data_IF_678644461686
#
_entry.id   IF_678644461686
#
_cell.length_a   1.000
_cell.length_b   1.000
_cell.length_c   1.000
_cell.angle_alpha   90.00
_cell.angle_beta   90.00
_cell.angle_gamma   90.00
#
_symmetry.space_group_name_H-M   'P 1'
#
loop_
_entity.id
_entity.type
_entity.pdbx_description
1 polymer ?
#
# COMPACT_ATOMS: atom_id res chain seq x y z
N UNK A 1 19.29 -20.45 -16.45
CA UNK A 1 19.96 -21.48 -15.74
C UNK A 1 19.07 -22.42 -15.66
N UNK A 2 18.28 -23.75 -16.60
CA UNK A 2 17.72 -24.57 -16.43
C UNK A 2 17.39 -25.61 -14.89
N UNK A 3 15.86 -25.62 -14.89
CA UNK A 3 16.24 -26.65 -14.08
C UNK A 3 16.34 -28.63 -13.92
N UNK A 4 17.21 -28.71 -13.47
CA UNK A 4 17.33 -30.54 -13.78
C UNK A 4 16.98 -31.04 -12.75
N UNK A 5 16.72 -32.35 -12.87
CA UNK A 5 16.34 -33.32 -11.77
C UNK A 5 17.43 -34.50 -12.28
N UNK A 6 18.51 -34.41 -11.04
CA UNK A 6 19.40 -36.11 -10.64
C UNK A 6 18.84 -36.96 -10.61
N UNK A 7 17.97 -37.33 -11.29
CA UNK A 7 17.81 -38.90 -11.55
C UNK A 7 17.30 -39.81 -12.74
N UNK A 8 18.29 -41.12 -13.15
CA UNK A 8 18.14 -41.64 -14.28
C UNK A 8 16.41 -42.49 -14.91
N UNK A 9 16.31 -42.69 -15.90
CA UNK A 9 15.29 -43.63 -16.07
C UNK A 9 14.81 -44.81 -15.23
N UNK A 10 15.79 -45.28 -13.90
CA UNK A 10 15.22 -46.23 -13.41
C UNK A 10 15.16 -46.19 -12.04
N UNK A 11 14.94 -44.79 -12.05
CA UNK A 11 14.87 -43.92 -10.86
C UNK A 11 16.10 -43.87 -9.40
N UNK A 12 17.46 -44.28 -10.00
CA UNK A 12 18.55 -44.22 -9.33
C UNK A 12 18.87 -42.65 -9.65
N UNK A 13 19.84 -42.34 -8.57
CA UNK A 13 20.38 -40.73 -8.32
C UNK A 13 21.26 -40.86 -9.55
N UNK A 14 21.43 -40.01 -10.72
CA UNK A 14 22.59 -39.58 -11.40
C UNK A 14 23.40 -38.46 -11.05
N UNK A 15 24.46 -38.37 -11.48
CA UNK A 15 25.82 -37.69 -11.47
C UNK A 15 26.12 -36.47 -11.98
N UNK A 16 25.30 -36.60 -13.37
CA UNK A 16 24.84 -35.77 -14.06
C UNK A 16 23.41 -35.40 -14.48
N UNK A 17 23.14 -33.83 -15.26
CA UNK A 17 21.87 -33.10 -15.12
C UNK A 17 21.14 -34.23 -16.19
N UNK A 18 20.58 -35.21 -16.10
CA UNK A 18 19.88 -35.96 -17.32
C UNK A 18 18.72 -35.80 -17.61
N UNK A 19 17.98 -34.95 -17.09
CA UNK A 19 16.63 -34.77 -17.24
C UNK A 19 16.52 -33.26 -16.49
N UNK A 20 16.69 -32.16 -17.77
CA UNK A 20 15.90 -30.79 -17.59
C UNK A 20 13.94 -30.44 -17.67
N UNK A 21 13.62 -29.34 -17.17
CA UNK A 21 12.00 -29.50 -16.77
C UNK A 21 12.14 -28.25 -16.65
N UNK A 22 10.76 -27.70 -17.23
CA UNK A 22 10.26 -26.56 -17.33
C UNK A 22 8.82 -26.48 -16.13
N UNK A 23 9.04 -26.19 -15.11
CA UNK A 23 8.12 -25.93 -13.96
C UNK A 23 7.30 -25.50 -14.66
N UNK A 24 5.72 -25.55 -14.46
CA UNK A 24 4.67 -25.11 -15.25
C UNK A 24 3.53 -24.69 -13.43
N UNK A 25 3.78 -25.77 -12.91
CA UNK A 25 2.08 -25.96 -12.00
C UNK A 25 3.53 -25.82 -10.36
N UNK A 26 2.52 -25.43 -9.79
CA UNK A 26 2.28 -25.60 -7.88
C UNK A 26 1.66 -26.76 -7.38
N UNK A 27 2.49 -27.68 -6.74
CA UNK A 27 1.53 -28.50 -5.96
C UNK A 27 1.02 -28.23 -4.75
N UNK A 28 0.26 -28.26 -4.42
CA UNK A 28 -0.01 -27.70 -2.82
C UNK A 28 -1.27 -28.93 -2.10
N UNK A 29 -1.03 -29.18 -0.82
CA UNK A 29 -1.27 -30.23 0.04
C UNK A 29 -2.34 -29.56 1.01
N UNK A 30 -3.73 -29.61 1.40
CA UNK A 30 -4.77 -28.92 2.24
C UNK A 30 -4.62 -29.73 3.70
N UNK A 31 -4.92 -29.17 4.25
CA UNK A 31 -5.03 -29.84 6.21
C UNK A 31 -5.31 -30.81 6.37
N UNK A 32 -5.78 -31.69 5.28
CA UNK A 32 -6.34 -33.20 5.30
C UNK A 32 -5.36 -33.86 4.18
N UNK A 33 -4.02 -33.65 4.06
CA UNK A 33 -3.20 -34.00 2.68
C UNK A 33 -3.93 -34.30 1.46
N UNK A 34 -5.04 -33.81 0.84
CA UNK A 34 -5.33 -33.87 -0.32
C UNK A 34 -4.58 -33.00 -1.25
N UNK A 35 -3.77 -33.47 -2.26
CA UNK A 35 -3.15 -33.32 -3.24
C UNK A 35 -4.01 -32.28 -4.02
N UNK A 36 -3.68 -30.96 -4.47
CA UNK A 36 -3.68 -30.08 -5.61
C UNK A 36 -2.85 -29.85 -6.20
N UNK A 37 -3.23 -28.78 -7.22
CA UNK A 37 -2.55 -27.98 -8.10
C UNK A 37 -2.82 -26.27 -8.29
N UNK A 38 -2.20 -24.95 -7.78
CA UNK A 38 -2.05 -24.06 -8.79
C UNK A 38 -1.49 -24.13 -9.94
N UNK A 39 -2.09 -22.97 -11.18
CA UNK A 39 -1.36 -22.77 -12.15
C UNK A 39 -0.36 -21.81 -11.87
N UNK A 40 0.55 -21.84 -12.62
CA UNK A 40 1.95 -21.06 -12.41
C UNK A 40 2.98 -22.02 -11.31
N UNK A 41 3.86 -20.78 -11.17
CA UNK A 41 4.91 -20.78 -10.05
C UNK A 41 4.52 -20.23 -8.76
N UNK A 42 5.14 -20.79 -7.78
CA UNK A 42 5.14 -19.62 -6.40
C UNK A 42 6.34 -18.32 -6.87
N UNK A 43 5.50 -17.10 -6.56
CA UNK A 43 6.72 -16.28 -7.38
C UNK A 43 7.72 -16.23 -5.92
N UNK A 44 8.65 -15.98 -6.24
CA UNK A 44 9.58 -15.40 -5.35
C UNK A 44 9.61 -14.56 -5.19
N UNK A 45 9.19 -13.78 -3.64
CA UNK A 45 8.99 -12.90 -3.21
C UNK A 45 10.12 -12.10 -3.02
N UNK A 46 11.78 -12.28 -4.29
CA UNK A 46 12.67 -11.19 -4.41
C UNK A 46 12.04 -9.73 -4.69
N UNK A 47 10.75 -9.46 -4.93
CA UNK A 47 10.03 -8.46 -4.88
C UNK A 47 9.28 -8.06 -3.72
N UNK A 48 10.21 -7.45 -2.87
CA UNK A 48 9.50 -6.71 -1.24
C UNK A 48 8.39 -6.32 -1.32
N UNK A 49 7.97 -5.88 -2.60
CA UNK A 49 6.25 -4.88 -2.75
C UNK A 49 5.55 -5.75 -3.05
N UNK A 50 4.25 -4.96 -2.84
CA UNK A 50 2.93 -5.85 -2.95
C UNK A 50 2.60 -6.03 -4.91
N UNK A 51 2.38 -7.07 -5.19
CA UNK A 51 1.64 -7.45 -6.60
C UNK A 51 1.47 -6.16 -7.43
N UNK A 52 1.13 -6.03 -8.36
CA UNK A 52 0.67 -5.43 -9.80
C UNK A 52 -0.59 -5.73 -9.79
N UNK A 53 -1.92 -4.77 -9.65
CA UNK A 53 -3.07 -4.88 -9.69
C UNK A 53 -3.81 -5.26 -8.10
N UNK A 54 -2.45 -5.77 -7.03
CA UNK A 54 -3.44 -6.03 -6.04
C UNK A 54 -3.27 -4.87 -4.98
N UNK A 55 -4.11 -4.82 -3.60
CA UNK A 55 -4.80 -3.56 -3.12
C UNK A 55 -4.37 -4.38 -1.55
N UNK A 56 -4.25 -3.22 -0.56
CA UNK A 56 -4.17 -2.89 0.58
C UNK A 56 -4.88 -2.04 1.03
N UNK A 57 -6.60 -2.62 1.46
CA UNK A 57 -7.52 -1.71 1.86
C UNK A 57 -8.04 -2.03 3.58
N UNK A 58 -8.08 -0.53 4.09
CA UNK A 58 -8.08 -0.70 5.70
C UNK A 58 -9.57 0.53 5.54
N UNK A 59 -10.65 0.07 6.76
CA UNK A 59 -11.93 0.88 7.10
C UNK A 59 -11.38 1.39 8.74
N UNK A 60 -11.18 2.03 9.11
CA UNK A 60 -11.41 2.83 10.68
C UNK A 60 -12.78 3.47 11.15
N UNK A 61 -13.10 3.44 12.00
CA UNK A 61 -14.05 4.05 12.68
C UNK A 61 -13.90 4.77 13.98
N UNK A 62 -13.48 6.52 13.97
CA UNK A 62 -12.72 7.21 14.60
C UNK A 62 -13.75 8.43 15.32
N UNK A 63 -13.95 8.14 16.62
CA UNK A 63 -15.08 9.34 17.22
C UNK A 63 -14.57 10.86 16.97
N UNK A 64 -15.61 11.31 16.60
CA UNK A 64 -15.63 12.75 16.66
C UNK A 64 -15.06 13.73 17.48
N UNK A 65 -14.59 13.48 18.69
CA UNK A 65 -14.27 13.96 19.72
C UNK A 65 -12.58 13.89 19.55
N UNK A 66 -12.63 13.12 18.81
CA UNK A 66 -10.69 12.47 19.33
C UNK A 66 -10.14 13.03 17.59
N UNK A 67 -11.00 13.07 16.82
CA UNK A 67 -10.39 13.55 14.77
C UNK A 67 -10.67 15.15 15.32
N UNK A 68 -9.74 15.65 16.15
CA UNK A 68 -9.47 17.27 16.23
C UNK A 68 -8.57 17.94 15.80
N UNK A 69 -8.34 19.10 15.28
CA UNK A 69 -7.35 19.95 15.05
C UNK A 69 -6.05 19.69 15.53
N UNK A 70 -5.02 19.65 15.18
CA UNK A 70 -3.77 19.26 15.18
C UNK A 70 -2.96 18.21 16.69
N UNK A 71 -3.94 17.57 17.12
CA UNK A 71 -4.12 16.34 18.04
C UNK A 71 -4.30 14.87 17.19
N UNK A 72 -4.98 14.92 16.19
CA UNK A 72 -5.16 13.68 15.33
C UNK A 72 -4.39 13.65 14.29
N UNK A 73 -3.62 12.32 14.71
CA UNK A 73 -3.07 11.52 13.25
C UNK A 73 -3.74 10.10 13.63
N UNK A 74 -3.58 9.86 12.37
CA UNK A 74 -4.98 8.38 12.01
C UNK A 74 -3.83 6.99 12.57
N UNK A 75 -2.38 7.24 12.09
CA UNK A 75 -1.93 6.09 12.82
C UNK A 75 -1.49 5.74 13.79
N UNK A 76 -1.32 7.29 15.06
CA UNK A 76 -0.87 7.07 16.48
C UNK A 76 -2.40 6.63 16.96
N UNK A 77 -3.69 7.25 16.45
CA UNK A 77 -5.02 6.50 16.78
C UNK A 77 -4.69 4.77 17.26
N UNK A 78 -4.54 4.60 15.74
CA UNK A 78 -4.29 3.00 15.12
C UNK A 78 -3.37 2.17 16.31
N UNK A 79 -2.66 2.71 16.21
CA UNK A 79 -1.55 2.05 17.61
C UNK A 79 -1.70 2.04 18.75
N UNK A 80 -2.59 3.47 19.04
CA UNK A 80 -3.10 3.22 20.47
C UNK A 80 -4.26 2.52 20.70
N UNK A 81 -5.02 1.98 19.95
CA UNK A 81 -6.33 1.47 20.03
C UNK A 81 -6.09 -0.01 19.59
N UNK A 82 -4.72 -0.64 19.47
CA UNK A 82 -4.55 -2.07 18.93
C UNK A 82 -5.32 -2.21 17.16
N UNK A 83 -5.21 -1.79 16.98
CA UNK A 83 -6.36 -1.48 15.17
C UNK A 83 -5.12 -2.11 14.44
N UNK A 84 -5.83 -2.74 13.24
CA UNK A 84 -5.05 -3.23 12.16
C UNK A 84 -4.08 -2.10 11.32
N UNK A 85 -2.61 -2.48 11.38
CA UNK A 85 -1.76 -1.10 10.90
C UNK A 85 -2.35 -0.24 9.17
N UNK A 86 -1.66 0.12 9.48
CA UNK A 86 -2.20 1.19 7.81
C UNK A 86 -1.31 0.98 6.85
N UNK A 87 -1.80 0.90 5.84
CA UNK A 87 -1.37 0.26 4.46
C UNK A 87 0.46 0.85 4.72
N UNK A 88 1.50 0.01 4.40
CA UNK A 88 2.72 0.85 4.41
C UNK A 88 2.91 -0.46 3.04
N UNK A 89 3.86 0.53 2.27
CA UNK A 89 4.75 -0.37 0.98
C UNK A 89 6.04 0.78 0.91
N UNK A 90 6.88 0.06 0.51
CA UNK A 90 7.94 0.74 -0.23
C UNK A 90 8.35 1.55 0.86
N UNK A 91 8.60 1.47 2.24
CA UNK A 91 9.02 2.23 3.23
C UNK A 91 7.82 3.80 3.48
N UNK A 92 6.44 4.09 2.23
CA UNK A 92 5.58 4.91 2.39
C UNK A 92 4.29 4.17 3.20
N UNK A 93 4.03 5.03 3.87
CA UNK A 93 2.70 4.93 4.39
C UNK A 93 1.65 5.66 4.45
N UNK A 94 0.26 4.93 3.21
CA UNK A 94 -0.82 6.19 3.75
C UNK A 94 -1.42 6.22 5.05
N UNK A 95 -1.60 7.65 4.97
CA UNK A 95 -1.67 8.52 6.66
C UNK A 95 -2.83 9.54 6.85
N UNK A 96 -3.54 10.23 7.85
CA UNK A 96 -4.10 11.22 7.55
C UNK A 96 -3.99 12.35 8.89
N UNK A 97 -4.03 13.38 8.88
CA UNK A 97 -3.79 14.44 10.29
C UNK A 97 -5.68 15.27 9.97
N UNK A 98 -6.16 15.03 11.48
CA UNK A 98 -7.36 16.25 11.36
C UNK A 98 -6.71 17.30 11.37
N UNK A 99 -7.20 18.62 10.94
CA UNK A 99 -6.97 20.12 10.42
C UNK A 99 -8.13 20.57 11.21
N UNK A 100 -9.67 20.37 11.34
CA UNK A 100 -10.73 20.65 11.71
C UNK A 100 -11.33 19.90 11.79
N UNK A 101 -12.72 20.13 12.71
CA UNK A 101 -13.95 19.68 12.74
C UNK A 101 -14.40 19.19 11.66
N UNK A 102 -13.84 20.08 10.22
CA UNK A 102 -14.16 20.11 8.77
C UNK A 102 -13.61 19.38 8.41
N UNK A 103 -12.37 19.25 8.18
CA UNK A 103 -11.45 19.13 7.60
C UNK A 103 -10.44 18.24 7.84
N UNK A 104 -9.76 17.35 6.82
CA UNK A 104 -8.80 16.56 7.19
C UNK A 104 -7.30 16.56 5.94
N UNK A 105 -6.29 16.36 6.18
CA UNK A 105 -5.50 16.17 5.61
C UNK A 105 -4.57 15.28 5.20
N UNK A 106 -4.79 14.47 3.76
CA UNK A 106 -3.93 13.33 3.44
C UNK A 106 -2.93 13.29 3.51
N UNK A 107 -1.93 12.08 4.17
CA UNK A 107 -0.72 12.58 4.14
C UNK A 107 0.15 11.08 3.72
N UNK A 108 1.26 11.19 3.24
CA UNK A 108 1.93 9.86 2.65
C UNK A 108 3.60 10.14 3.60
N UNK A 109 3.51 9.49 4.48
CA UNK A 109 4.58 9.33 5.51
C UNK A 109 5.59 8.49 4.51
N UNK A 110 7.10 9.19 5.30
CA UNK A 110 8.60 8.18 4.58
C UNK A 110 8.68 7.54 6.28
N UNK A 111 8.43 6.30 6.42
CA UNK A 111 8.71 5.59 7.70
C UNK A 111 9.46 4.37 7.51
N UNK A 112 10.58 4.75 6.45
CA UNK A 112 11.50 3.84 5.99
C UNK A 112 12.94 4.81 7.04
N UNK A 113 13.86 4.27 7.08
CA UNK A 113 15.06 4.91 7.93
C UNK A 113 15.75 5.73 6.78
N UNK A 114 15.51 5.92 5.66
CA UNK A 114 16.29 6.48 4.61
C UNK A 114 15.40 7.73 3.72
N UNK A 115 16.03 8.71 3.15
CA UNK A 115 15.06 9.40 2.53
C UNK A 115 14.58 8.88 0.87
N UNK A 116 13.78 8.95 0.72
CA UNK A 116 12.85 8.33 -0.27
C UNK A 116 12.15 9.70 -1.70
N UNK A 117 12.80 9.19 -2.68
CA UNK A 117 12.63 10.05 -3.76
C UNK A 117 11.36 9.86 -4.20
N UNK A 118 9.78 10.73 -3.95
CA UNK A 118 9.04 10.85 -4.27
C UNK A 118 8.33 11.84 -5.15
N UNK A 119 7.36 11.33 -6.55
CA UNK A 119 6.68 12.29 -7.31
C UNK A 119 5.03 12.30 -7.05
N UNK A 120 4.20 13.07 -7.19
CA UNK A 120 2.69 12.31 -6.93
C UNK A 120 1.67 13.34 -7.79
N UNK A 121 0.72 12.84 -8.00
CA UNK A 121 -0.17 13.74 -8.72
C UNK A 121 -1.50 13.01 -7.90
N UNK A 122 -2.48 14.38 -7.56
CA UNK A 122 -3.98 14.44 -6.83
C UNK A 122 -4.85 14.35 -8.26
N UNK A 123 -5.93 13.39 -7.49
CA UNK A 123 -7.50 13.63 -8.32
C UNK A 123 -8.61 13.65 -7.02
N UNK A 124 -9.26 14.87 -6.87
CA UNK A 124 -10.21 15.25 -6.27
C UNK A 124 -11.50 14.84 -7.14
N UNK A 125 -12.45 14.53 -6.26
CA UNK A 125 -13.64 14.43 -6.75
C UNK A 125 -14.82 15.69 -6.74
N UNK A 126 -14.57 16.56 -6.42
CA UNK A 126 -15.07 17.79 -5.77
C UNK A 126 -14.43 18.89 -5.57
N UNK A 127 -13.93 19.24 -4.26
CA UNK A 127 -13.41 20.61 -3.50
C UNK A 127 -11.74 20.35 -3.45
N UNK A 128 -11.39 19.26 -3.46
CA UNK A 128 -9.50 19.29 -3.74
C UNK A 128 -9.28 20.27 -4.87
N UNK A 129 -7.95 20.67 -4.95
CA UNK A 129 -7.46 20.60 -6.14
C UNK A 129 -6.35 19.78 -6.85
N UNK A 130 -6.80 19.44 -7.91
CA UNK A 130 -5.44 18.70 -8.37
C UNK A 130 -4.21 18.96 -8.20
N UNK A 131 -3.19 18.57 -7.68
CA UNK A 131 -1.86 18.82 -8.07
C UNK A 131 -1.04 18.00 -8.59
N UNK A 132 0.25 18.20 -9.27
CA UNK A 132 1.60 17.57 -9.71
C UNK A 132 2.51 17.91 -8.66
N UNK A 133 3.32 17.55 -8.08
CA UNK A 133 4.39 17.67 -7.35
C UNK A 133 5.95 16.43 -7.71
N UNK A 134 6.64 17.15 -8.11
CA UNK A 134 7.87 15.80 -8.62
C UNK A 134 9.21 16.25 -8.16
N UNK A 135 9.50 14.83 -7.71
CA UNK A 135 11.40 14.58 -7.29
C UNK A 135 11.16 15.28 -6.09
N UNK A 136 9.84 14.72 -4.48
CA UNK A 136 10.18 15.30 -3.67
C UNK A 136 11.05 14.15 -3.08
N UNK A 137 12.02 14.59 -1.94
CA UNK A 137 12.83 14.18 -1.33
C UNK A 137 12.44 14.01 0.51
N UNK A 138 11.59 13.26 0.66
CA UNK A 138 10.93 12.83 2.04
C UNK A 138 12.10 12.23 2.68
N UNK A 139 12.59 12.76 4.03
CA UNK A 139 13.58 12.51 4.75
C UNK A 139 12.89 11.84 5.78
N UNK A 140 13.71 10.77 6.56
CA UNK A 140 12.75 9.43 7.38
C UNK A 140 11.88 9.98 8.59
N UNK A 141 10.72 9.94 8.70
CA UNK A 141 10.02 10.49 9.66
C UNK A 141 9.30 11.50 8.88
N UNK A 142 9.58 12.16 7.74
CA UNK A 142 8.68 13.45 7.40
C UNK A 142 7.78 12.54 6.70
N UNK A 143 6.78 13.44 5.31
CA UNK A 143 5.42 13.22 5.38
C UNK A 143 5.63 14.48 4.09
N UNK A 144 4.72 14.27 2.70
CA UNK A 144 4.16 14.74 1.58
C UNK A 144 2.85 14.90 2.34
N UNK A 145 2.06 16.46 2.15
CA UNK A 145 0.61 16.82 2.08
C UNK A 145 0.48 16.68 0.42
N UNK A 146 -0.88 16.10 0.32
CA UNK A 146 -0.91 16.12 -0.64
C UNK A 146 -2.29 16.59 -1.37
N UNK A 147 -2.67 17.50 0.12
CA UNK A 147 -3.91 18.41 -0.44
C UNK A 147 -3.14 20.01 -0.07
N UNK A 148 -3.19 20.76 -1.43
CA UNK A 148 -2.04 22.16 -0.55
C UNK A 148 -2.44 23.60 0.08
N UNK A 149 -4.25 23.29 0.25
CA UNK A 149 -5.03 24.13 1.34
C UNK A 149 -5.65 23.88 2.54
N UNK A 150 -5.08 22.47 2.66
CA UNK A 150 -6.30 21.71 3.96
C UNK A 150 -7.71 21.35 3.87
N UNK A 151 -7.97 21.67 3.40
CA UNK A 151 -9.92 21.32 2.94
C UNK A 151 -10.42 20.22 2.04
N UNK A 152 -9.59 19.28 2.54
CA UNK A 152 -10.63 17.73 2.40
C UNK A 152 -11.55 17.49 3.33
N UNK A 153 -12.90 17.91 2.60
CA UNK A 153 -14.06 17.30 3.86
C UNK A 153 -14.49 16.41 4.59
N UNK A 154 -14.75 16.35 5.99
CA UNK A 154 -15.24 15.24 6.67
C UNK A 154 -17.03 14.97 6.30
N UNK A 155 -17.20 16.24 5.43
CA UNK A 155 -19.04 16.29 5.55
C UNK A 155 -19.38 14.93 4.83
N UNK A 156 -20.20 14.58 5.06
CA UNK A 156 -21.06 13.72 3.61
C UNK A 156 -21.92 14.04 2.59
N UNK A 157 -21.83 15.34 2.51
CA UNK A 157 -22.08 16.59 1.21
C UNK A 157 -21.16 16.89 0.77
N UNK A 158 -20.16 17.11 1.27
CA UNK A 158 -18.63 17.55 0.46
C UNK A 158 -18.00 16.38 0.50
N UNK A 159 -18.18 14.99 0.88
CA UNK A 159 -16.75 13.91 0.97
C UNK A 159 -16.46 13.66 -0.66
N UNK A 160 -15.67 13.66 -1.14
CA UNK A 160 -14.67 12.91 -1.69
C UNK A 160 -13.57 11.83 -1.53
N UNK A 161 -13.42 11.12 -2.96
CA UNK A 161 -12.31 10.52 -3.26
C UNK A 161 -11.24 10.91 -2.96
N UNK A 162 -10.22 11.41 -2.39
CA UNK A 162 -9.01 11.56 -3.01
C UNK A 162 -8.01 10.92 -3.33
N UNK A 163 -7.78 10.83 -4.67
CA UNK A 163 -7.00 9.50 -5.49
C UNK A 163 -5.71 10.69 -5.75
N UNK A 164 -4.35 9.68 -5.50
CA UNK A 164 -3.18 10.34 -5.41
C UNK A 164 -2.36 8.79 -6.66
N UNK A 165 -2.00 9.62 -7.53
CA UNK A 165 -1.14 8.58 -7.99
C UNK A 165 0.41 9.09 -7.46
N UNK A 166 1.16 7.90 -7.01
CA UNK A 166 2.77 8.14 -6.15
C UNK A 166 3.19 7.39 -7.35
N UNK A 167 4.58 7.89 -7.77
CA UNK A 167 5.78 7.14 -7.95
C UNK A 167 7.07 7.52 -6.85
N UNK A 168 7.48 6.11 -6.27
CA UNK A 168 8.50 6.04 -5.64
C UNK A 168 10.03 5.37 -6.29
N UNK A 169 11.06 6.46 -6.08
CA UNK A 169 12.14 6.05 -5.87
C UNK A 169 12.62 4.72 -5.19
N UNK A 170 12.99 3.01 -5.48
CA UNK A 170 12.78 2.17 -4.36
C UNK A 170 14.55 1.95 -5.11
N UNK A 171 15.48 1.97 -5.82
CA UNK A 171 17.08 1.81 -6.01
C UNK A 171 17.06 3.18 -7.02
N UNK A 172 18.58 3.34 -6.80
CA UNK A 172 19.18 3.83 -8.02
C UNK A 172 18.33 3.89 -9.72
N UNK A 173 18.00 2.10 -10.15
CA UNK A 173 17.04 2.30 -11.38
C UNK A 173 15.28 2.38 -11.19
N UNK A 174 15.06 1.83 -10.58
CA UNK A 174 13.81 1.29 -10.10
C UNK A 174 12.98 2.07 -9.73
N UNK A 175 11.81 2.40 -10.21
CA UNK A 175 10.48 3.19 -9.86
C UNK A 175 9.20 2.24 -9.62
N UNK A 176 8.89 2.18 -8.70
CA UNK A 176 7.03 1.92 -9.10
C UNK A 176 6.26 2.75 -8.65
N UNK A 177 5.63 2.39 -8.99
CA UNK A 177 3.79 3.08 -9.32
C UNK A 177 2.95 2.52 -8.22
N UNK A 178 2.15 3.75 -7.41
CA UNK A 178 1.19 3.54 -6.77
C UNK A 178 -0.33 4.48 -6.89
N UNK A 179 -1.27 3.99 -6.86
CA UNK A 179 -2.48 4.70 -6.43
C UNK A 179 -2.61 4.63 -4.98
N UNK A 180 -2.96 5.35 -4.48
CA UNK A 180 -3.51 5.96 -2.48
C UNK A 180 -4.58 6.57 -2.75
N UNK A 181 -5.68 6.48 -1.87
CA UNK A 181 -7.19 6.75 -2.08
C UNK A 181 -7.32 7.02 -0.72
N UNK A 182 -8.00 8.00 -0.29
CA UNK A 182 -8.53 8.24 0.64
C UNK A 182 -10.07 8.64 0.13
N UNK A 183 -10.77 8.58 1.15
CA UNK A 183 -12.53 8.41 1.58
C UNK A 183 -12.93 8.47 2.71
N UNK A 184 -12.93 10.01 3.27
CA UNK A 184 -13.50 10.28 4.66
C UNK A 184 -14.60 10.62 4.95
N UNK A 185 -15.67 10.32 5.74
CA UNK A 185 -16.71 11.37 6.07
C UNK A 185 -17.01 11.13 7.39
N UNK A 186 -17.99 12.13 7.84
CA UNK A 186 -18.75 12.12 9.27
C UNK A 186 -19.99 11.12 9.47
N UNK A 187 -20.30 10.74 10.43
CA UNK A 187 -21.59 9.84 9.93
C UNK A 187 -21.90 9.70 11.40
N UNK A 188 -23.06 9.76 12.10
CA UNK A 188 -23.29 9.96 13.62
C UNK A 188 -22.55 10.18 14.52
N UNK A 189 -21.89 11.32 14.40
CA UNK A 189 -20.90 11.28 15.90
C UNK A 189 -19.37 10.53 15.18
N UNK A 190 -19.57 9.73 14.21
CA UNK A 190 -18.29 9.39 13.91
C UNK A 190 -17.04 9.46 12.79
N UNK A 191 -16.11 9.60 12.64
CA UNK A 191 -15.33 9.32 11.27
C UNK A 191 -15.25 8.11 10.77
N UNK A 192 -15.61 7.92 9.60
CA UNK A 192 -15.24 6.66 8.92
C UNK A 192 -14.16 7.23 7.90
N UNK A 193 -13.39 6.42 7.76
CA UNK A 193 -11.56 6.44 7.26
C UNK A 193 -11.82 5.70 6.33
N UNK A 194 -11.93 5.35 5.25
CA UNK A 194 -11.91 4.40 4.26
C UNK A 194 -10.18 4.57 3.56
N UNK A 195 -9.36 3.98 3.45
CA UNK A 195 -7.99 4.00 2.64
C UNK A 195 -7.79 2.92 1.53
N UNK A 196 -7.05 2.95 0.50
CA UNK A 196 -6.55 1.94 -0.03
C UNK A 196 -5.10 2.44 -0.94
N UNK A 197 -4.11 1.38 -0.94
CA UNK A 197 -3.08 1.28 -1.95
C UNK A 197 -3.40 0.48 -2.60
N UNK A 198 -2.43 0.51 -4.08
CA UNK A 198 -2.59 -0.29 -5.25
C UNK A 198 -1.59 -0.50 -5.71
N UNK A 199 -0.71 -1.22 -6.45
CA UNK A 199 0.30 -1.42 -7.13
C UNK A 199 0.04 -1.28 -8.66
N UNK A 200 0.09 -0.30 -9.47
CA UNK A 200 -0.37 0.23 -10.65
C UNK A 200 1.02 -0.46 -12.01
N UNK A 201 2.40 -0.43 -11.52
CA UNK A 201 3.25 -0.84 -12.27
C UNK A 201 4.61 -0.95 -11.30
#
# INVERSE_FOLDING_TARGET
MANTIFTKPDGTKSTVKDQTFTAVKTVVADANGVLGYLDGLPKLSTDPGLPVGEAITRIYTVPIAIAQVNTFNLNTYVIANNLPALPIIDGLQINLQGVSSAYYDPRIYNVSSAPQLVSYQTFATQFNQNETSLNNTVTAGNYLQVDIDDRVFWSTTAAEVETTNVQVQIDANTYRWYEFKWWCMEVSGDKKIFISVIRKA
#
